data_IF_416297027973
#
_entry.id   IF_416297027973
#
_cell.length_a   1.000
_cell.length_b   1.000
_cell.length_c   1.000
_cell.angle_alpha   90.00
_cell.angle_beta   90.00
_cell.angle_gamma   90.00
#
_symmetry.space_group_name_H-M   'P 1'
#
loop_
_entity.id
_entity.type
_entity.pdbx_description
1 polymer ?
#
# COMPACT_ATOMS: atom_id res chain seq x y z
N UNK A 1 -1.31 8.38 -3.35
CA UNK A 1 -0.34 7.70 -2.44
C UNK A 1 -1.76 7.06 -1.54
N UNK A 2 -1.55 5.90 -1.14
CA UNK A 2 -1.77 4.88 -0.53
C UNK A 2 -2.03 4.77 0.81
N UNK A 3 -2.89 4.90 1.78
CA UNK A 3 -2.61 5.15 2.98
C UNK A 3 -3.32 4.33 4.65
N UNK A 4 -2.81 2.95 5.04
CA UNK A 4 -3.05 2.14 5.76
C UNK A 4 -3.65 2.91 7.17
N UNK A 5 -3.87 3.38 8.21
CA UNK A 5 -4.11 3.58 9.07
C UNK A 5 -4.29 2.12 10.10
N UNK A 6 -3.57 2.47 10.94
CA UNK A 6 -3.37 1.13 12.45
C UNK A 6 -4.38 1.82 13.52
N UNK A 7 -5.13 0.70 13.87
CA UNK A 7 -5.79 0.97 15.27
C UNK A 7 -4.71 0.38 16.25
N UNK A 8 -4.25 1.33 16.80
CA UNK A 8 -3.27 0.61 18.17
C UNK A 8 -4.12 1.95 19.11
N UNK A 9 -4.34 0.88 20.57
CA UNK A 9 -4.84 1.73 21.25
C UNK A 9 -3.85 1.52 22.82
N UNK A 10 -3.56 2.91 23.63
CA UNK A 10 -2.70 2.85 24.59
C UNK A 10 -1.42 2.74 24.40
N UNK A 11 -0.82 3.00 22.80
CA UNK A 11 0.60 3.11 22.75
C UNK A 11 1.14 4.56 21.63
N UNK A 12 1.87 4.95 21.59
CA UNK A 12 2.77 5.95 21.35
C UNK A 12 2.93 6.18 19.92
N UNK A 13 2.44 5.04 19.18
CA UNK A 13 2.49 4.54 17.59
C UNK A 13 1.33 4.74 17.27
N UNK A 14 0.07 5.63 18.30
CA UNK A 14 -1.13 5.26 17.74
C UNK A 14 -1.44 6.18 16.59
N UNK A 15 -0.80 7.76 15.99
CA UNK A 15 -0.87 8.13 15.11
C UNK A 15 0.23 7.71 13.27
N UNK A 16 0.95 6.12 14.24
CA UNK A 16 1.27 5.60 13.10
C UNK A 16 0.81 5.01 11.70
N UNK A 17 1.53 5.64 10.74
CA UNK A 17 -0.06 5.44 9.38
C UNK A 17 1.20 5.11 8.13
N UNK A 18 0.85 4.15 7.37
CA UNK A 18 1.58 3.33 6.42
C UNK A 18 1.64 3.86 5.41
N UNK A 19 2.77 4.31 4.51
CA UNK A 19 1.73 5.32 2.98
C UNK A 19 2.70 4.43 1.85
N UNK A 20 1.66 4.61 0.63
CA UNK A 20 2.58 4.06 -0.34
C UNK A 20 1.84 4.70 -1.55
N UNK A 21 2.83 5.11 -2.33
CA UNK A 21 2.86 6.46 -3.31
C UNK A 21 2.63 5.21 -4.73
N UNK A 22 1.31 5.75 -5.01
CA UNK A 22 0.57 4.59 -6.23
C UNK A 22 0.37 6.09 -7.03
N UNK A 23 1.25 5.13 -8.01
CA UNK A 23 0.68 5.97 -9.98
C UNK A 23 0.05 5.13 -10.79
N UNK A 24 -1.27 6.20 -11.45
CA UNK A 24 -2.17 5.75 -12.17
C UNK A 24 -1.38 6.03 -13.57
N UNK A 25 -2.39 5.20 -14.35
CA UNK A 25 -1.67 5.06 -16.03
C UNK A 25 -2.72 6.53 -16.39
N UNK A 26 -3.10 7.53 -15.98
CA UNK A 26 -4.26 8.12 -15.85
C UNK A 26 -4.99 8.25 -17.49
N UNK A 27 -4.89 7.10 -17.83
CA UNK A 27 -5.53 6.59 -19.26
C UNK A 27 -7.56 6.06 -18.99
N UNK A 28 -7.75 6.11 -19.44
CA UNK A 28 -9.47 5.74 -19.92
C UNK A 28 -9.83 4.13 -19.04
N UNK A 29 -8.81 3.35 -19.09
CA UNK A 29 -9.07 1.96 -19.15
C UNK A 29 -8.65 1.85 -17.47
N UNK A 30 -9.45 0.57 -16.85
CA UNK A 30 -9.35 0.45 -15.61
C UNK A 30 -8.25 -0.38 -15.44
N UNK A 31 -7.53 -0.37 -14.51
CA UNK A 31 -5.75 -1.36 -14.25
C UNK A 31 -6.41 -1.65 -12.96
N UNK A 32 -6.10 -2.78 -12.72
CA UNK A 32 -5.72 -3.93 -11.90
C UNK A 32 -4.21 -3.30 -10.93
N UNK A 33 -4.39 -3.53 -9.77
CA UNK A 33 -2.86 -2.79 -8.48
C UNK A 33 -2.54 -3.55 -7.76
N UNK A 34 -1.80 -4.71 -7.70
CA UNK A 34 -1.67 -5.25 -6.37
C UNK A 34 -0.55 -4.65 -5.91
N UNK A 35 -0.64 -4.63 -4.29
CA UNK A 35 0.05 -3.48 -3.54
C UNK A 35 0.49 -4.77 -2.21
N UNK A 36 2.03 -4.69 -2.46
CA UNK A 36 2.16 -5.80 -1.59
C UNK A 36 2.43 -5.19 -0.08
N UNK A 37 1.58 -5.22 1.25
CA UNK A 37 2.15 -4.95 2.07
C UNK A 37 3.48 -4.74 2.89
N UNK A 38 4.76 -5.18 2.59
CA UNK A 38 6.30 -4.58 2.56
C UNK A 38 5.95 -3.81 2.16
N UNK A 39 5.79 -3.33 0.87
CA UNK A 39 6.43 -1.91 0.54
C UNK A 39 5.68 -0.88 1.04
N UNK A 40 5.24 -1.04 1.87
CA UNK A 40 4.48 0.30 2.81
C UNK A 40 5.64 0.97 3.73
N UNK A 41 5.94 2.58 3.33
CA UNK A 41 6.86 3.19 4.19
C UNK A 41 6.29 3.91 5.74
N UNK A 42 6.94 3.32 7.33
CA UNK A 42 6.02 3.81 8.40
C UNK A 42 6.63 5.35 8.57
N UNK A 43 5.48 6.12 8.40
CA UNK A 43 5.26 7.45 8.99
C UNK A 43 4.66 8.03 9.99
N UNK A 44 4.59 9.37 10.56
CA UNK A 44 4.01 9.47 11.84
C UNK A 44 4.01 11.39 11.80
N UNK A 45 2.90 11.55 11.71
CA UNK A 45 2.62 13.14 11.75
C UNK A 45 3.26 13.95 10.20
N UNK A 46 3.49 13.13 9.15
CA UNK A 46 4.03 13.41 7.57
C UNK A 46 5.28 13.22 7.50
N UNK A 47 5.99 12.85 8.81
CA UNK A 47 6.94 12.34 9.07
C UNK A 47 7.84 10.72 8.48
N UNK A 48 8.82 10.53 8.04
CA UNK A 48 9.41 8.76 7.84
C UNK A 48 10.06 8.86 8.97
N UNK A 49 9.31 7.58 9.67
CA UNK A 49 10.12 6.94 10.80
C UNK A 49 11.55 6.42 10.17
N UNK A 50 12.73 6.72 11.06
CA UNK A 50 14.03 5.88 10.72
C UNK A 50 13.82 4.64 10.64
N UNK A 51 13.12 3.92 11.58
CA UNK A 51 13.65 2.85 12.11
C UNK A 51 11.90 2.25 11.22
N UNK A 52 12.03 1.44 9.85
CA UNK A 52 10.88 0.89 9.64
C UNK A 52 10.76 -0.36 10.58
N UNK A 53 9.65 -0.53 10.28
CA UNK A 53 8.36 -1.55 10.87
C UNK A 53 7.70 -2.22 9.39
N UNK A 54 7.98 -3.84 9.24
CA UNK A 54 6.67 -4.02 8.41
C UNK A 54 5.57 -4.10 8.75
N UNK A 55 4.49 -4.18 8.12
CA UNK A 55 2.81 -4.22 8.27
C UNK A 55 2.62 -5.18 9.14
N UNK A 56 3.34 -6.19 9.57
CA UNK A 56 3.04 -7.84 9.51
C UNK A 56 3.63 -8.09 11.26
N UNK A 57 4.18 -7.43 12.13
CA UNK A 57 4.82 -7.83 12.94
C UNK A 57 4.03 -8.24 14.63
N UNK A 58 2.66 -7.49 14.32
CA UNK A 58 1.26 -7.90 15.10
C UNK A 58 -0.19 -8.06 14.76
N UNK A 59 0.34 -8.05 13.03
CA UNK A 59 -0.96 -8.51 12.00
C UNK A 59 -1.60 -7.94 11.35
N UNK A 60 -1.87 -8.15 10.22
CA UNK A 60 -3.22 -7.13 8.96
C UNK A 60 -4.23 -6.89 10.08
N UNK A 61 -4.41 -7.48 11.07
CA UNK A 61 -6.03 -7.43 11.77
C UNK A 61 -5.19 -5.87 12.53
N UNK A 62 -4.73 -5.12 12.74
CA UNK A 62 -4.67 -3.93 13.02
C UNK A 62 -4.67 -2.75 12.38
N UNK A 63 -5.11 -2.71 10.64
CA UNK A 63 -5.85 -2.10 9.86
C UNK A 63 -6.60 -2.03 9.95
N UNK A 64 -7.05 -0.38 10.87
CA UNK A 64 -8.28 0.01 11.15
C UNK A 64 -9.03 0.62 9.54
N UNK A 65 -8.05 1.60 8.59
CA UNK A 65 -8.78 2.54 8.09
C UNK A 65 -7.86 2.35 6.81
N UNK A 66 -8.58 2.80 4.95
CA UNK A 66 -7.64 2.88 4.27
C UNK A 66 -7.78 3.86 3.54
N UNK A 67 -7.50 5.06 3.20
CA UNK A 67 -7.43 6.13 2.50
C UNK A 67 -6.84 6.35 1.51
N UNK A 68 -6.89 6.85 0.70
CA UNK A 68 -6.63 7.24 -0.89
C UNK A 68 -6.42 8.87 -1.17
N UNK A 69 -5.20 9.48 -0.97
CA UNK A 69 -4.81 10.97 -1.31
C UNK A 69 -4.36 11.03 -2.75
N UNK A 70 -5.22 12.09 -2.97
CA UNK A 70 -3.99 12.67 -4.23
C UNK A 70 -2.61 13.49 -3.67
N UNK A 71 -1.74 12.90 -4.11
CA UNK A 71 -0.30 13.25 -3.69
C UNK A 71 0.34 14.62 -4.18
N UNK A 72 -0.30 14.76 -6.03
CA UNK A 72 0.74 15.71 -6.64
C UNK A 72 0.20 16.78 -6.62
N UNK A 73 0.59 17.84 -6.99
CA UNK A 73 0.55 19.74 -6.99
C UNK A 73 0.15 19.45 -8.67
N UNK A 74 -0.38 19.06 -9.38
CA UNK A 74 -1.31 19.00 -10.33
C UNK A 74 -2.51 20.02 -10.63
N UNK A 75 -2.89 20.76 -10.99
CA UNK A 75 -4.04 21.72 -11.02
C UNK A 75 -4.97 21.06 -11.87
N UNK A 76 -6.17 20.47 -11.93
CA UNK A 76 -7.09 19.87 -12.87
C UNK A 76 -8.10 19.14 -12.02
N UNK A 77 -9.08 18.83 -12.76
CA UNK A 77 -9.96 18.01 -12.31
C UNK A 77 -9.95 16.37 -12.25
N UNK A 78 -9.99 15.35 -11.02
CA UNK A 78 -9.63 14.97 -10.73
C UNK A 78 -10.56 13.88 -10.43
N UNK A 79 -10.95 12.63 -11.15
CA UNK A 79 -11.49 11.91 -11.32
C UNK A 79 -11.14 10.13 -10.63
N UNK A 80 -11.98 9.76 -10.00
CA UNK A 80 -11.42 8.22 -9.44
C UNK A 80 -12.12 7.09 -8.99
N UNK A 81 -12.29 6.36 -9.87
CA UNK A 81 -13.34 5.56 -10.18
C UNK A 81 -12.93 3.79 -9.26
N UNK A 82 -13.23 3.15 -7.88
CA UNK A 82 -12.66 2.14 -7.41
C UNK A 82 -14.18 1.13 -7.70
N UNK A 83 -13.71 -0.18 -8.47
CA UNK A 83 -14.78 -1.34 -8.62
C UNK A 83 -14.60 -1.65 -7.24
N UNK A 84 -13.85 -2.70 -6.48
CA UNK A 84 -13.26 -3.39 -5.65
C UNK A 84 -12.00 -3.12 -5.04
N UNK A 85 -11.93 -3.85 -3.82
CA UNK A 85 -10.64 -3.71 -3.00
C UNK A 85 -10.77 -5.28 -2.36
N UNK A 86 -9.65 -5.98 -2.41
CA UNK A 86 -9.64 -7.45 -1.86
C UNK A 86 -8.08 -7.55 -1.18
N UNK A 87 -8.13 -8.46 -0.61
CA UNK A 87 -6.63 -8.69 0.42
C UNK A 87 -6.33 -10.40 -0.40
N UNK A 88 -5.36 -10.14 -1.10
CA UNK A 88 -4.93 -11.80 -1.55
C UNK A 88 -3.91 -12.44 -0.88
N UNK A 89 -4.20 -13.59 -0.87
CA UNK A 89 -2.56 -14.48 -0.23
C UNK A 89 -2.10 -14.97 -1.27
N UNK A 90 -0.78 -14.70 -1.53
CA UNK A 90 -0.19 -15.38 -2.61
C UNK A 90 0.70 -16.92 -1.92
N UNK A 91 0.13 -17.28 -2.88
CA UNK A 91 0.64 -19.31 -2.02
C UNK A 91 2.23 -19.58 -2.76
N UNK A 92 2.63 -18.67 -3.40
CA UNK A 92 3.83 -19.03 -3.86
C UNK A 92 4.82 -18.36 -2.94
N UNK A 93 4.47 -17.05 -2.06
CA UNK A 93 5.32 -16.82 -0.94
C UNK A 93 5.62 -17.82 0.45
N UNK A 94 5.67 -19.18 -0.11
CA UNK A 94 6.00 -20.44 1.14
C UNK A 94 7.45 -19.90 1.06
N UNK A 95 8.52 -19.14 0.84
CA UNK A 95 9.94 -19.86 1.31
C UNK A 95 10.07 -18.29 1.63
N UNK A 96 11.30 -18.00 2.48
CA UNK A 96 11.92 -16.83 3.19
C UNK A 96 12.57 -16.16 2.25
N UNK A 97 12.47 -14.73 2.23
CA UNK A 97 12.95 -13.81 2.32
C UNK A 97 12.31 -12.11 2.97
N UNK A 98 12.62 -11.84 3.66
CA UNK A 98 12.33 -9.95 3.56
C UNK A 98 12.59 -9.21 2.50
N UNK A 99 12.61 -9.71 1.22
CA UNK A 99 13.57 -9.73 -0.05
C UNK A 99 12.39 -9.99 -1.22
N UNK A 100 11.16 -10.18 -1.16
CA UNK A 100 10.33 -10.63 -2.11
C UNK A 100 9.70 -9.17 -2.83
N UNK A 101 10.93 -8.25 -3.28
CA UNK A 101 10.55 -7.42 -4.01
C UNK A 101 10.97 -7.66 -5.67
N UNK A 102 9.91 -7.33 -6.48
CA UNK A 102 10.10 -7.62 -7.49
C UNK A 102 10.40 -8.47 -8.36
N UNK A 103 9.25 -9.57 -8.16
CA UNK A 103 8.94 -10.68 -9.04
C UNK A 103 7.36 -9.92 -9.44
N UNK A 104 7.20 -8.41 -10.50
CA UNK A 104 6.17 -8.42 -11.00
C UNK A 104 5.89 -9.58 -12.12
N UNK A 105 5.09 -10.72 -11.58
CA UNK A 105 5.01 -11.40 -13.10
C UNK A 105 4.50 -10.86 -13.97
N UNK A 106 5.13 -10.08 -15.39
CA UNK A 106 5.13 -9.98 -15.95
C UNK A 106 4.13 -10.85 -16.33
N UNK A 107 2.66 -10.90 -16.77
CA UNK A 107 2.14 -11.68 -17.75
C UNK A 107 2.78 -11.52 -19.20
N UNK A 108 3.32 -12.29 -20.17
CA UNK A 108 3.47 -11.88 -21.23
C UNK A 108 2.16 -12.18 -21.67
N UNK A 109 1.89 -10.94 -22.30
CA UNK A 109 0.50 -10.88 -22.64
C UNK A 109 1.29 -11.86 -24.41
N UNK A 110 0.51 -13.25 -24.92
CA UNK A 110 0.29 -13.74 -25.62
C UNK A 110 -0.22 -13.10 -26.82
N UNK A 111 0.78 -12.29 -28.13
CA UNK A 111 0.27 -11.63 -29.04
C UNK A 111 -0.28 -12.49 -29.95
#
# INVERSE_FOLDING_TARGET
>A
MVILQMQRIWDHHFYDMYNYPLYTHGGPYWQNVVIPFSKFVLAAAGRVQNKQKHVGLRGVHDIRDIGITVAVDVPGPFKLEIDYKAVVRNENSRGSSDFDMELYATNKFDL
#
